data_IF_565188198847
#
_entry.id   IF_565188198847
#
_cell.length_a   1.000
_cell.length_b   1.000
_cell.length_c   1.000
_cell.angle_alpha   90.00
_cell.angle_beta   90.00
_cell.angle_gamma   90.00
#
_symmetry.space_group_name_H-M   'P 1'
#
loop_
_entity.id
_entity.type
_entity.pdbx_description
1 polymer ?
2 polymer ?
3 water ?
#
loop_
_entity_poly.entity_id
_entity_poly.type
_entity_poly.pdbx_seq_one_letter_code
_entity_poly.pdbx_strand_id
2 'polyribonucleotide' 'UUGCGAAUUCGCUU' ?
#
# COMPACT_ATOMS: atom_id res chain seq x y z
N UNK A 3 30.55 1.57 -13.87
CA UNK A 3 29.57 1.18 -14.89
C UNK A 3 28.43 2.20 -14.98
N UNK A 4 28.21 2.76 -16.19
CA UNK A 4 27.15 3.73 -16.42
C UNK A 4 25.74 3.15 -16.18
N UNK A 5 24.80 4.03 -15.87
CA UNK A 5 23.45 3.59 -15.55
C UNK A 5 22.42 4.04 -16.57
N UNK A 6 21.33 3.28 -16.63
CA UNK A 6 20.16 3.66 -17.40
C UNK A 6 19.01 3.72 -16.41
N UNK A 7 18.24 4.81 -16.47
CA UNK A 7 17.07 4.97 -15.60
C UNK A 7 15.79 5.04 -16.41
N UNK A 8 14.88 4.12 -16.10
CA UNK A 8 13.62 3.99 -16.83
C UNK A 8 12.45 4.22 -15.90
N UNK A 9 11.42 4.90 -16.39
CA UNK A 9 10.17 5.08 -15.66
C UNK A 9 9.17 4.01 -16.05
N UNK A 10 8.54 3.37 -15.06
CA UNK A 10 7.35 2.57 -15.30
C UNK A 10 6.12 3.48 -15.22
N UNK A 11 5.81 4.12 -16.34
CA UNK A 11 4.65 5.00 -16.43
C UNK A 11 3.35 4.24 -16.37
N UNK A 12 2.33 4.86 -15.76
CA UNK A 12 1.06 4.20 -15.48
C UNK A 12 -0.16 5.11 -15.68
N UNK A 13 -1.07 4.71 -16.57
CA UNK A 13 -2.33 5.44 -16.73
C UNK A 13 -3.53 4.51 -16.69
N UNK A 14 -4.57 4.91 -15.96
CA UNK A 14 -5.84 4.19 -15.99
C UNK A 14 -6.59 4.62 -17.23
N UNK A 15 -6.30 3.98 -18.35
CA UNK A 15 -6.90 4.36 -19.62
C UNK A 15 -8.36 3.94 -19.71
N UNK A 16 -8.71 2.87 -18.99
CA UNK A 16 -10.10 2.40 -18.97
C UNK A 16 -10.56 2.11 -17.54
N UNK A 17 -11.32 3.03 -16.96
CA UNK A 17 -11.79 2.85 -15.59
C UNK A 17 -12.79 1.70 -15.52
N UNK A 18 -12.83 1.03 -14.37
CA UNK A 18 -13.77 -0.06 -14.16
C UNK A 18 -15.19 0.48 -14.33
N UNK A 19 -15.97 -0.18 -15.20
CA UNK A 19 -17.35 0.21 -15.46
C UNK A 19 -18.28 -0.36 -14.39
N UNK A 20 -19.42 0.29 -14.19
CA UNK A 20 -20.37 -0.06 -13.12
C UNK A 20 -20.66 -1.55 -12.99
N UNK A 21 -20.97 -2.22 -14.11
CA UNK A 21 -21.39 -3.61 -14.04
C UNK A 21 -20.27 -4.57 -13.66
N UNK A 22 -19.05 -4.03 -13.52
CA UNK A 22 -17.91 -4.82 -13.10
C UNK A 22 -17.42 -4.42 -11.70
N UNK A 23 -17.92 -3.31 -11.17
CA UNK A 23 -17.55 -2.88 -9.82
C UNK A 23 -18.43 -3.51 -8.74
N UNK A 24 -18.28 -4.82 -8.56
CA UNK A 24 -19.16 -5.59 -7.70
C UNK A 24 -19.03 -5.22 -6.25
N UNK A 25 -17.82 -4.83 -5.86
CA UNK A 25 -17.52 -4.52 -4.48
C UNK A 25 -17.77 -3.04 -4.22
N UNK A 26 -18.24 -2.34 -5.25
CA UNK A 26 -18.55 -0.92 -5.17
C UNK A 26 -17.39 -0.09 -4.61
N UNK A 27 -16.20 -0.23 -5.20
CA UNK A 27 -15.01 0.50 -4.74
C UNK A 27 -14.89 1.91 -5.34
N UNK A 28 -14.10 2.76 -4.68
CA UNK A 28 -13.59 3.99 -5.29
C UNK A 28 -12.59 3.61 -6.38
N UNK A 29 -12.53 4.42 -7.44
CA UNK A 29 -11.50 4.20 -8.47
C UNK A 29 -10.25 5.04 -8.20
N UNK A 30 -9.06 4.42 -8.37
CA UNK A 30 -7.80 5.08 -8.04
C UNK A 30 -6.81 5.17 -9.21
N UNK A 31 -6.93 6.20 -10.04
CA UNK A 31 -5.99 6.36 -11.16
C UNK A 31 -4.56 6.62 -10.67
N UNK A 32 -3.61 5.76 -11.06
CA UNK A 32 -2.22 5.90 -10.60
C UNK A 32 -1.61 7.24 -10.98
N UNK A 33 -2.08 7.81 -12.09
CA UNK A 33 -1.55 9.08 -12.57
C UNK A 33 -2.01 10.28 -11.75
N UNK A 34 -2.63 10.02 -10.60
CA UNK A 34 -3.08 11.09 -9.72
C UNK A 34 -2.06 11.35 -8.62
N UNK A 35 -1.10 10.46 -8.47
CA UNK A 35 0.02 10.73 -7.58
C UNK A 35 1.36 10.64 -8.31
N UNK A 36 2.20 11.63 -8.08
CA UNK A 36 3.47 11.73 -8.77
C UNK A 36 4.44 10.63 -8.40
N UNK A 37 4.43 10.19 -7.15
CA UNK A 37 5.42 9.19 -6.77
C UNK A 37 5.07 7.90 -7.46
N UNK A 38 6.09 7.17 -7.88
CA UNK A 38 5.88 5.97 -8.70
C UNK A 38 7.13 5.13 -8.70
N UNK A 39 7.15 4.07 -9.50
CA UNK A 39 8.33 3.23 -9.60
C UNK A 39 9.06 3.39 -10.93
N UNK A 40 10.33 2.97 -10.93
CA UNK A 40 11.16 3.01 -12.10
C UNK A 40 12.13 1.85 -12.05
N UNK A 41 12.91 1.68 -13.10
CA UNK A 41 13.90 0.61 -13.17
C UNK A 41 15.31 1.14 -13.46
N UNK A 42 16.28 0.62 -12.72
CA UNK A 42 17.67 1.00 -12.92
C UNK A 42 18.47 -0.17 -13.49
N UNK A 43 19.26 0.07 -14.54
CA UNK A 43 19.93 -1.02 -15.26
C UNK A 43 21.35 -0.71 -15.70
N UNK A 44 22.16 -1.76 -15.84
CA UNK A 44 23.52 -1.63 -16.35
C UNK A 44 23.52 -1.78 -17.87
N UNK A 45 22.41 -2.23 -18.42
CA UNK A 45 22.31 -2.33 -19.88
C UNK A 45 20.90 -1.95 -20.32
N UNK A 46 20.79 -1.27 -21.47
CA UNK A 46 19.51 -0.69 -21.88
C UNK A 46 18.39 -1.74 -22.11
N UNK A 47 17.16 -1.25 -22.17
CA UNK A 47 15.98 -2.08 -22.29
C UNK A 47 15.30 -1.80 -23.62
N UNK A 48 15.12 -2.84 -24.45
CA UNK A 48 14.56 -2.72 -25.80
C UNK A 48 13.16 -2.12 -25.78
N UNK A 49 12.84 -1.29 -26.77
CA UNK A 49 11.56 -0.58 -26.79
C UNK A 49 10.36 -1.53 -26.89
N UNK A 50 9.65 -1.70 -25.78
CA UNK A 50 8.52 -2.62 -25.73
C UNK A 50 7.20 -1.86 -25.79
N UNK A 51 6.22 -2.40 -26.53
CA UNK A 51 4.98 -1.64 -26.69
C UNK A 51 4.15 -1.56 -25.42
N UNK A 52 3.18 -0.65 -25.42
CA UNK A 52 2.30 -0.46 -24.29
C UNK A 52 1.50 -1.73 -24.05
N UNK A 53 1.37 -2.14 -22.79
CA UNK A 53 0.59 -3.32 -22.44
C UNK A 53 -0.28 -3.10 -21.19
N UNK A 54 -1.40 -3.82 -21.10
CA UNK A 54 -2.31 -3.56 -19.99
C UNK A 54 -1.99 -4.38 -18.75
N UNK A 55 -2.22 -3.81 -17.58
CA UNK A 55 -2.41 -4.60 -16.38
C UNK A 55 -3.84 -4.36 -15.86
N UNK A 56 -4.46 -5.39 -15.32
CA UNK A 56 -5.84 -5.28 -14.85
C UNK A 56 -5.92 -5.16 -13.33
N UNK A 57 -6.37 -4.00 -12.88
CA UNK A 57 -6.36 -3.67 -11.47
C UNK A 57 -7.79 -3.47 -10.97
N UNK A 58 -7.92 -3.40 -9.65
CA UNK A 58 -9.20 -3.10 -9.02
C UNK A 58 -9.86 -1.83 -9.57
N UNK A 59 -9.06 -0.86 -9.97
CA UNK A 59 -9.63 0.37 -10.52
C UNK A 59 -9.91 0.24 -12.02
N UNK A 60 -9.51 -0.88 -12.61
CA UNK A 60 -9.69 -1.08 -14.03
C UNK A 60 -8.40 -1.25 -14.83
N UNK A 61 -8.48 -0.91 -16.12
CA UNK A 61 -7.39 -1.17 -17.06
C UNK A 61 -6.27 -0.12 -17.06
N UNK A 62 -5.08 -0.53 -16.63
CA UNK A 62 -3.93 0.38 -16.60
C UNK A 62 -2.86 0.07 -17.66
N UNK A 63 -2.67 1.01 -18.58
CA UNK A 63 -1.65 0.88 -19.61
C UNK A 63 -0.27 1.11 -19.00
N UNK A 64 0.62 0.14 -19.21
CA UNK A 64 1.99 0.23 -18.71
C UNK A 64 2.91 0.74 -19.80
N UNK A 65 3.88 1.55 -19.41
CA UNK A 65 4.75 2.20 -20.38
C UNK A 65 6.16 2.37 -19.83
N UNK A 66 7.14 1.75 -20.49
CA UNK A 66 8.52 1.85 -20.03
C UNK A 66 9.30 2.89 -20.81
N UNK A 67 9.55 4.04 -20.19
CA UNK A 67 10.22 5.14 -20.89
C UNK A 67 11.57 5.46 -20.27
N UNK A 68 12.52 5.85 -21.11
CA UNK A 68 13.86 6.20 -20.65
C UNK A 68 13.91 7.58 -20.01
N UNK A 69 14.47 7.66 -18.81
CA UNK A 69 14.56 8.93 -18.09
C UNK A 69 15.92 9.53 -18.32
N UNK A 70 16.95 8.76 -18.01
CA UNK A 70 18.33 9.21 -18.18
C UNK A 70 19.23 8.02 -18.49
N UNK A 71 20.43 8.32 -18.99
CA UNK A 71 21.36 7.26 -19.37
C UNK A 71 22.81 7.75 -19.42
N UNK A 72 23.73 6.86 -19.05
CA UNK A 72 25.14 7.15 -19.13
C UNK A 72 25.69 7.82 -17.89
N UNK A 73 24.89 7.83 -16.83
CA UNK A 73 25.29 8.50 -15.60
C UNK A 73 25.93 7.54 -14.62
N UNK A 74 26.58 8.11 -13.61
CA UNK A 74 27.20 7.31 -12.58
C UNK A 74 26.42 7.47 -11.29
N UNK A 75 26.58 6.52 -10.39
CA UNK A 75 25.93 6.57 -9.09
C UNK A 75 26.96 6.11 -8.05
N UNK A 76 26.97 6.78 -6.90
CA UNK A 76 27.88 6.36 -5.83
C UNK A 76 27.53 4.97 -5.33
N UNK A 77 28.52 4.26 -4.81
CA UNK A 77 28.31 2.95 -4.23
C UNK A 77 27.30 3.05 -3.08
N UNK A 78 27.35 4.16 -2.34
CA UNK A 78 26.42 4.40 -1.22
C UNK A 78 24.95 4.34 -1.66
N UNK A 79 24.62 5.08 -2.72
CA UNK A 79 23.24 5.15 -3.19
C UNK A 79 22.78 3.84 -3.79
N UNK A 80 23.72 3.12 -4.40
CA UNK A 80 23.46 1.81 -5.01
C UNK A 80 23.12 0.79 -3.96
N UNK A 81 23.82 0.86 -2.84
CA UNK A 81 23.51 0.02 -1.69
C UNK A 81 22.14 0.38 -1.12
N UNK A 82 21.76 1.65 -1.19
CA UNK A 82 20.44 2.07 -0.75
C UNK A 82 19.36 1.57 -1.70
N UNK A 83 19.58 1.77 -2.99
CA UNK A 83 18.59 1.35 -3.98
C UNK A 83 18.34 -0.17 -3.89
N UNK A 84 19.42 -0.94 -3.81
CA UNK A 84 19.30 -2.39 -3.72
C UNK A 84 18.56 -2.87 -2.48
N UNK A 85 18.84 -2.27 -1.32
CA UNK A 85 18.13 -2.64 -0.11
C UNK A 85 16.64 -2.39 -0.26
N UNK A 86 16.29 -1.26 -0.87
CA UNK A 86 14.89 -0.96 -1.11
C UNK A 86 14.24 -1.99 -2.03
N UNK A 87 14.94 -2.32 -3.12
CA UNK A 87 14.43 -3.26 -4.10
C UNK A 87 14.05 -4.55 -3.37
N UNK A 88 14.89 -4.96 -2.45
CA UNK A 88 14.64 -6.19 -1.71
C UNK A 88 13.45 -6.03 -0.77
N UNK A 89 13.32 -4.84 -0.21
CA UNK A 89 12.27 -4.55 0.77
C UNK A 89 10.91 -4.71 0.13
N UNK A 90 10.72 -4.13 -1.05
CA UNK A 90 9.42 -4.23 -1.70
C UNK A 90 9.01 -5.67 -2.02
N UNK A 91 9.97 -6.51 -2.39
CA UNK A 91 9.62 -7.87 -2.81
C UNK A 91 9.46 -8.89 -1.68
N UNK A 92 10.14 -8.67 -0.56
CA UNK A 92 10.04 -9.62 0.56
C UNK A 92 9.11 -9.14 1.67
N UNK A 93 9.13 -7.84 1.97
CA UNK A 93 8.33 -7.34 3.08
C UNK A 93 7.02 -6.71 2.62
N UNK A 94 7.04 -6.08 1.45
CA UNK A 94 5.83 -5.46 0.95
C UNK A 94 4.95 -6.46 0.19
N UNK A 95 5.54 -7.17 -0.78
CA UNK A 95 4.76 -8.10 -1.61
C UNK A 95 4.81 -9.52 -1.06
N UNK A 96 5.78 -9.78 -0.18
CA UNK A 96 5.97 -11.08 0.43
C UNK A 96 6.14 -12.20 -0.61
N UNK A 97 7.23 -12.12 -1.37
CA UNK A 97 7.56 -13.10 -2.40
C UNK A 97 8.93 -13.71 -2.09
N UNK A 98 9.42 -14.55 -3.00
CA UNK A 98 10.77 -15.11 -2.88
C UNK A 98 11.47 -15.24 -4.23
N UNK A 99 12.54 -14.47 -4.41
CA UNK A 99 13.30 -14.48 -5.66
C UNK A 99 14.65 -15.18 -5.48
N UNK A 113 17.19 -5.24 -13.08
CA UNK A 113 18.33 -5.16 -12.16
C UNK A 113 17.90 -4.60 -10.80
N UNK A 114 17.45 -3.35 -10.79
CA UNK A 114 16.89 -2.75 -9.58
C UNK A 114 15.61 -1.94 -9.82
N UNK A 115 14.58 -2.22 -9.02
CA UNK A 115 13.35 -1.43 -8.98
C UNK A 115 13.45 -0.38 -7.86
N UNK A 116 12.92 0.81 -8.10
CA UNK A 116 13.08 1.91 -7.16
C UNK A 116 11.99 2.95 -7.33
N UNK A 117 11.70 3.71 -6.26
CA UNK A 117 10.67 4.76 -6.35
C UNK A 117 11.18 5.99 -7.05
N UNK A 118 10.30 6.64 -7.80
CA UNK A 118 10.61 7.91 -8.42
C UNK A 118 9.58 8.91 -7.96
N UNK A 119 9.96 10.17 -7.99
CA UNK A 119 9.05 11.24 -7.65
C UNK A 119 9.59 12.52 -8.25
N UNK A 120 8.70 13.42 -8.62
CA UNK A 120 9.11 14.73 -9.14
C UNK A 120 9.99 15.46 -8.12
N UNK A 121 10.75 16.44 -8.59
CA UNK A 121 11.65 17.21 -7.73
C UNK A 121 11.01 18.53 -7.35
N UNK A 122 10.36 19.17 -8.30
CA UNK A 122 9.51 20.32 -8.00
C UNK A 122 8.43 20.45 -9.08
N UNK A 125 8.05 18.83 -12.92
CA UNK A 125 7.94 18.03 -14.14
C UNK A 125 9.07 16.99 -14.29
N UNK A 126 10.19 17.23 -13.62
CA UNK A 126 11.33 16.34 -13.70
C UNK A 126 11.21 15.21 -12.66
N UNK A 127 11.26 13.97 -13.15
CA UNK A 127 11.09 12.81 -12.29
C UNK A 127 12.47 12.26 -11.91
N UNK A 128 12.65 11.94 -10.63
CA UNK A 128 13.96 11.52 -10.16
C UNK A 128 13.89 10.47 -9.03
N UNK A 129 15.01 9.81 -8.78
CA UNK A 129 15.15 8.83 -7.72
C UNK A 129 14.86 9.44 -6.36
N UNK A 130 13.95 8.83 -5.60
CA UNK A 130 13.48 9.40 -4.35
C UNK A 130 14.25 8.90 -3.14
N UNK A 131 15.46 9.45 -2.95
CA UNK A 131 16.37 9.03 -1.88
C UNK A 131 15.85 9.39 -0.49
N UNK A 132 15.19 10.53 -0.39
CA UNK A 132 14.60 10.93 0.88
C UNK A 132 13.54 9.92 1.31
N UNK A 133 12.62 9.59 0.40
CA UNK A 133 11.57 8.62 0.68
C UNK A 133 12.18 7.28 1.08
N UNK A 134 13.30 6.93 0.45
CA UNK A 134 13.96 5.67 0.78
C UNK A 134 14.55 5.69 2.18
N UNK A 135 15.22 6.78 2.55
CA UNK A 135 15.79 6.88 3.88
C UNK A 135 14.70 6.91 4.95
N UNK A 136 13.56 7.50 4.62
CA UNK A 136 12.37 7.46 5.48
C UNK A 136 11.93 6.03 5.81
N UNK A 137 11.86 5.18 4.78
CA UNK A 137 11.45 3.79 4.98
C UNK A 137 12.42 3.07 5.90
N UNK A 138 13.72 3.22 5.64
CA UNK A 138 14.74 2.64 6.49
C UNK A 138 14.70 3.16 7.94
N UNK A 139 14.16 4.35 8.14
CA UNK A 139 14.10 4.95 9.47
C UNK A 139 12.78 4.68 10.20
N UNK A 140 11.77 4.19 9.47
CA UNK A 140 10.48 3.90 10.07
C UNK A 140 10.58 2.72 11.02
N UNK A 141 9.79 2.75 12.10
CA UNK A 141 9.68 1.61 13.00
C UNK A 141 8.39 0.86 12.71
N UNK A 142 7.81 1.14 11.54
CA UNK A 142 6.69 0.37 11.01
C UNK A 142 7.07 -0.18 9.64
N UNK A 143 8.38 -0.21 9.35
CA UNK A 143 8.88 -0.75 8.09
C UNK A 143 8.72 -2.26 8.01
N UNK A 144 8.94 -2.93 9.13
CA UNK A 144 8.95 -4.39 9.15
C UNK A 144 7.78 -4.99 9.93
N UNK A 145 7.59 -4.52 11.16
CA UNK A 145 6.53 -5.07 11.98
C UNK A 145 5.63 -4.05 12.67
N UNK A 146 4.96 -4.52 13.72
CA UNK A 146 4.15 -3.70 14.59
C UNK A 146 5.06 -2.96 15.56
N UNK A 147 5.00 -1.62 15.55
CA UNK A 147 5.81 -0.81 16.47
C UNK A 147 5.18 -0.71 17.87
N UNK A 148 5.96 -0.32 18.87
CA UNK A 148 5.43 -0.17 20.22
C UNK A 148 5.15 1.29 20.54
N UNK A 149 3.86 1.61 20.70
CA UNK A 149 3.45 2.98 20.97
C UNK A 149 2.77 3.09 22.33
N UNK A 150 3.20 4.07 23.12
CA UNK A 150 2.75 4.21 24.50
C UNK A 150 1.79 5.38 24.70
N UNK A 151 0.50 5.11 24.56
CA UNK A 151 -0.53 6.13 24.79
C UNK A 151 -0.98 6.10 26.25
N UNK A 152 -0.97 7.25 26.91
CA UNK A 152 -1.55 7.37 28.24
C UNK A 152 -2.51 8.54 28.29
N UNK A 153 -2.99 8.85 29.49
CA UNK A 153 -3.99 9.89 29.66
C UNK A 153 -3.38 11.26 29.37
N UNK A 154 -2.13 11.43 29.79
CA UNK A 154 -1.41 12.67 29.58
C UNK A 154 -0.81 12.77 28.18
N UNK A 155 -0.67 11.62 27.51
CA UNK A 155 -0.25 11.61 26.12
C UNK A 155 -1.17 10.73 25.28
N UNK A 156 -2.44 11.18 25.14
CA UNK A 156 -3.45 10.38 24.42
C UNK A 156 -3.09 10.24 22.95
N UNK A 157 -3.67 9.25 22.29
CA UNK A 157 -3.53 9.12 20.85
C UNK A 157 -4.15 10.35 20.23
N UNK A 158 -3.49 10.89 19.22
CA UNK A 158 -3.97 12.10 18.57
C UNK A 158 -4.36 11.73 17.15
N UNK A 159 -5.56 12.13 16.74
CA UNK A 159 -6.03 11.83 15.40
C UNK A 159 -5.73 12.93 14.39
N UNK A 160 -4.93 12.62 13.37
CA UNK A 160 -4.66 13.59 12.32
C UNK A 160 -5.21 13.11 10.97
N UNK A 161 -6.44 13.53 10.68
CA UNK A 161 -7.16 13.19 9.45
C UNK A 161 -6.31 13.09 8.18
N UNK A 162 -5.29 13.93 8.09
CA UNK A 162 -4.43 13.97 6.93
C UNK A 162 -3.55 12.73 6.85
N UNK A 163 -3.19 12.18 8.01
CA UNK A 163 -2.31 11.01 8.05
C UNK A 163 -3.02 9.74 7.61
N UNK A 164 -4.32 9.85 7.36
CA UNK A 164 -5.13 8.69 7.06
C UNK A 164 -5.80 8.84 5.70
N UNK A 165 -5.31 9.78 4.90
CA UNK A 165 -5.90 10.07 3.60
C UNK A 165 -5.39 9.13 2.49
N UNK A 166 -4.19 8.60 2.66
CA UNK A 166 -3.51 7.81 1.64
C UNK A 166 -2.70 6.72 2.34
N UNK A 167 -3.33 6.00 3.26
CA UNK A 167 -2.57 5.13 4.15
C UNK A 167 -2.92 3.67 4.08
N UNK A 168 -1.94 2.86 4.46
CA UNK A 168 -2.10 1.45 4.66
C UNK A 168 -1.90 1.26 6.15
N UNK A 169 -2.76 0.48 6.79
CA UNK A 169 -2.63 0.30 8.23
C UNK A 169 -2.54 -1.15 8.65
N UNK A 170 -2.10 -1.34 9.89
CA UNK A 170 -1.87 -2.66 10.45
C UNK A 170 -2.31 -2.70 11.90
N UNK A 171 -3.20 -3.65 12.24
CA UNK A 171 -3.60 -3.86 13.64
C UNK A 171 -2.41 -4.15 14.52
N UNK A 172 -2.26 -3.39 15.59
CA UNK A 172 -1.13 -3.53 16.47
C UNK A 172 -1.34 -4.65 17.46
N UNK A 173 -2.59 -5.06 17.60
CA UNK A 173 -3.00 -5.94 18.69
C UNK A 173 -3.05 -7.43 18.31
N UNK A 174 -2.97 -7.73 17.02
CA UNK A 174 -3.00 -9.14 16.61
C UNK A 174 -2.06 -9.48 15.45
N UNK A 175 -1.96 -10.77 15.16
CA UNK A 175 -1.20 -11.28 14.03
C UNK A 175 0.25 -10.83 14.05
N UNK A 176 0.84 -10.92 15.24
CA UNK A 176 2.21 -10.49 15.47
C UNK A 176 3.20 -11.19 14.55
N UNK A 177 2.98 -12.48 14.34
CA UNK A 177 3.82 -13.29 13.46
C UNK A 177 3.82 -12.75 12.03
N UNK A 178 2.62 -12.54 11.48
CA UNK A 178 2.46 -12.14 10.09
C UNK A 178 1.36 -11.07 9.95
N UNK A 179 1.71 -9.82 10.26
CA UNK A 179 0.77 -8.70 10.35
C UNK A 179 -0.07 -8.43 9.09
N UNK A 180 -1.36 -8.18 9.28
CA UNK A 180 -2.26 -7.80 8.19
C UNK A 180 -2.04 -6.36 7.75
N UNK A 181 -2.31 -6.09 6.49
CA UNK A 181 -2.16 -4.75 5.94
C UNK A 181 -3.45 -4.39 5.24
N UNK A 182 -4.04 -3.25 5.59
CA UNK A 182 -5.31 -2.85 5.01
C UNK A 182 -5.22 -1.47 4.44
N UNK A 183 -5.82 -1.27 3.27
CA UNK A 183 -6.00 0.09 2.75
C UNK A 183 -7.05 0.77 3.62
N UNK A 184 -6.81 2.03 3.98
CA UNK A 184 -7.88 2.79 4.58
C UNK A 184 -8.84 3.16 3.46
N UNK A 185 -10.04 2.61 3.50
CA UNK A 185 -10.96 2.80 2.40
C UNK A 185 -11.81 4.03 2.66
N UNK A 186 -12.17 4.22 3.91
CA UNK A 186 -13.00 5.37 4.27
C UNK A 186 -12.78 5.74 5.73
N UNK A 187 -12.92 7.04 6.00
CA UNK A 187 -12.86 7.55 7.35
C UNK A 187 -14.25 7.97 7.77
N UNK A 188 -14.81 7.28 8.76
CA UNK A 188 -16.17 7.56 9.22
C UNK A 188 -16.16 8.56 10.37
N UNK A 189 -16.27 9.83 10.02
CA UNK A 189 -16.26 10.91 10.99
C UNK A 189 -17.47 10.87 11.93
N UNK A 190 -18.52 10.16 11.52
CA UNK A 190 -19.76 10.11 12.32
C UNK A 190 -19.82 8.92 13.27
N UNK A 191 -18.72 8.18 13.38
CA UNK A 191 -18.62 7.09 14.34
C UNK A 191 -17.51 7.36 15.37
N UNK A 192 -17.63 6.76 16.55
CA UNK A 192 -16.57 6.82 17.56
C UNK A 192 -16.42 5.44 18.22
N UNK A 193 -15.35 5.23 19.00
CA UNK A 193 -15.23 3.97 19.73
C UNK A 193 -16.43 3.72 20.64
N UNK A 194 -17.23 4.75 20.88
CA UNK A 194 -18.45 4.60 21.68
C UNK A 194 -19.67 4.25 20.84
N UNK A 195 -19.52 4.24 19.52
CA UNK A 195 -20.58 3.84 18.61
C UNK A 195 -21.02 2.40 18.89
N UNK A 196 -22.28 2.09 18.56
CA UNK A 196 -22.84 0.76 18.77
C UNK A 196 -22.09 -0.32 18.00
N UNK A 197 -21.89 -1.47 18.63
CA UNK A 197 -21.18 -2.57 17.99
C UNK A 197 -22.10 -3.42 17.10
N UNK A 198 -21.65 -3.70 15.87
CA UNK A 198 -22.40 -4.51 14.89
C UNK A 198 -22.87 -5.86 15.43
N UNK A 199 -22.13 -6.40 16.41
CA UNK A 199 -22.53 -7.63 17.09
C UNK A 199 -23.18 -7.32 18.44
N UNK A 200 -24.21 -8.09 18.81
CA UNK A 200 -25.02 -7.84 20.00
C UNK A 200 -24.29 -8.04 21.33
N UNK A 201 -23.44 -9.06 21.41
CA UNK A 201 -22.73 -9.40 22.66
C UNK A 201 -21.84 -8.28 23.19
N UNK A 202 -21.67 -7.22 22.40
CA UNK A 202 -20.94 -6.04 22.84
C UNK A 202 -21.77 -4.81 22.51
N UNK A 203 -21.82 -3.86 23.45
CA UNK A 203 -22.51 -2.59 23.20
C UNK A 203 -21.68 -1.68 22.30
N UNK A 204 -20.39 -1.56 22.58
CA UNK A 204 -19.53 -0.60 21.88
C UNK A 204 -18.23 -1.23 21.41
N UNK A 205 -17.62 -0.62 20.40
CA UNK A 205 -16.27 -0.97 19.98
C UNK A 205 -15.29 -0.93 21.15
N UNK A 206 -15.39 0.12 21.96
CA UNK A 206 -14.56 0.28 23.16
C UNK A 206 -14.67 -0.96 24.05
N UNK A 207 -15.90 -1.31 24.41
CA UNK A 207 -16.15 -2.47 25.25
C UNK A 207 -15.62 -3.75 24.59
N UNK A 208 -15.81 -3.87 23.29
CA UNK A 208 -15.32 -5.02 22.54
C UNK A 208 -13.81 -5.20 22.67
N UNK A 209 -13.04 -4.14 22.45
CA UNK A 209 -11.60 -4.25 22.52
C UNK A 209 -11.08 -4.42 23.94
N UNK A 210 -11.88 -3.95 24.89
CA UNK A 210 -11.55 -4.13 26.30
C UNK A 210 -11.88 -5.55 26.76
N UNK A 211 -13.06 -6.05 26.37
CA UNK A 211 -13.48 -7.39 26.73
C UNK A 211 -12.59 -8.46 26.08
N UNK A 212 -12.42 -8.35 24.78
CA UNK A 212 -11.67 -9.37 24.03
C UNK A 212 -10.14 -9.27 24.14
N UNK A 213 -9.59 -8.07 24.01
CA UNK A 213 -8.14 -7.93 23.95
C UNK A 213 -7.54 -7.18 25.13
N UNK A 214 -8.36 -6.89 26.14
CA UNK A 214 -7.90 -6.12 27.28
C UNK A 214 -7.22 -4.82 26.82
N UNK A 215 -7.87 -4.15 25.88
CA UNK A 215 -7.35 -2.90 25.32
C UNK A 215 -8.11 -1.68 25.83
N UNK A 216 -7.37 -0.67 26.25
CA UNK A 216 -7.94 0.57 26.74
C UNK A 216 -7.69 1.71 25.77
N UNK A 217 -8.68 2.57 25.57
CA UNK A 217 -8.55 3.70 24.66
C UNK A 217 -8.32 5.04 25.39
N UNK A 218 -7.42 5.87 24.84
CA UNK A 218 -7.15 7.19 25.41
C UNK A 218 -7.89 8.32 24.69
N UNK A 219 -8.59 7.96 23.63
CA UNK A 219 -9.19 8.92 22.71
C UNK A 219 -10.55 8.40 22.27
N UNK A 220 -11.61 8.91 22.88
CA UNK A 220 -12.96 8.40 22.60
C UNK A 220 -13.72 9.20 21.55
N UNK A 221 -13.02 10.11 20.88
CA UNK A 221 -13.67 10.97 19.88
C UNK A 221 -13.15 10.80 18.47
N UNK A 222 -12.35 9.77 18.25
CA UNK A 222 -11.76 9.54 16.94
C UNK A 222 -12.76 8.87 16.01
N UNK A 223 -12.79 9.29 14.73
CA UNK A 223 -13.60 8.57 13.75
C UNK A 223 -13.09 7.15 13.61
N UNK A 224 -13.91 6.27 13.05
CA UNK A 224 -13.48 4.90 12.83
C UNK A 224 -13.13 4.74 11.36
N UNK A 225 -12.47 3.62 11.03
CA UNK A 225 -11.93 3.43 9.67
C UNK A 225 -12.55 2.28 8.91
N UNK A 226 -12.85 2.53 7.65
CA UNK A 226 -13.23 1.47 6.72
C UNK A 226 -11.98 0.88 6.10
N UNK A 227 -12.00 -0.41 5.80
CA UNK A 227 -10.81 -1.09 5.29
C UNK A 227 -11.00 -1.99 4.06
N UNK A 228 -9.95 -2.08 3.27
CA UNK A 228 -9.94 -2.94 2.12
C UNK A 228 -8.62 -3.71 2.15
N UNK A 229 -8.70 -5.03 1.93
CA UNK A 229 -7.53 -5.90 2.00
C UNK A 229 -6.55 -5.52 0.90
N UNK A 230 -5.25 -5.74 1.13
CA UNK A 230 -4.25 -5.28 0.19
C UNK A 230 -3.77 -6.39 -0.71
N UNK A 231 -3.92 -7.62 -0.25
CA UNK A 231 -3.49 -8.80 -1.02
C UNK A 231 -4.07 -8.87 -2.43
N UNK A 232 -3.33 -9.47 -3.35
CA UNK A 232 -3.82 -9.70 -4.70
C UNK A 232 -3.09 -10.86 -5.38
N UNK A 233 -3.64 -11.35 -6.48
CA UNK A 233 -2.95 -12.36 -7.26
C UNK A 233 -1.72 -11.74 -7.93
N UNK A 234 -0.69 -12.54 -8.16
CA UNK A 234 0.55 -12.06 -8.76
C UNK A 234 0.38 -11.63 -10.21
N UNK A 235 -0.43 -12.35 -10.98
CA UNK A 235 -0.60 -12.09 -12.40
C UNK A 235 -1.85 -11.27 -12.73
N UNK A 236 -1.64 -10.09 -13.31
CA UNK A 236 -2.75 -9.20 -13.62
C UNK A 236 -2.80 -8.90 -15.09
N UNK A 237 -2.15 -9.74 -15.89
CA UNK A 237 -2.12 -9.54 -17.34
C UNK A 237 -3.46 -9.92 -17.98
N UNK A 238 -4.31 -10.55 -17.19
CA UNK A 238 -5.65 -10.87 -17.65
C UNK A 238 -6.65 -10.35 -16.63
N UNK A 239 -7.80 -9.86 -17.11
CA UNK A 239 -8.86 -9.31 -16.26
C UNK A 239 -9.46 -10.39 -15.33
N UNK A 240 -9.96 -9.98 -14.17
CA UNK A 240 -10.61 -10.91 -13.24
C UNK A 240 -12.06 -11.20 -13.60
N UNK A 241 -12.46 -10.93 -14.84
CA UNK A 241 -13.82 -11.21 -15.26
C UNK A 241 -13.90 -12.41 -16.21
N UNK A 254 -16.45 -25.61 -0.35
CA UNK A 254 -15.35 -25.35 0.58
C UNK A 254 -14.66 -24.02 0.30
N UNK A 255 -14.78 -23.51 -0.92
CA UNK A 255 -14.29 -22.18 -1.24
C UNK A 255 -15.26 -21.13 -0.70
N UNK A 256 -16.48 -21.58 -0.38
CA UNK A 256 -17.52 -20.75 0.19
C UNK A 256 -17.05 -20.14 1.51
N UNK A 257 -16.46 -20.97 2.35
CA UNK A 257 -15.93 -20.53 3.64
C UNK A 257 -14.90 -19.42 3.52
N UNK A 258 -14.12 -19.43 2.43
CA UNK A 258 -13.14 -18.38 2.22
C UNK A 258 -13.85 -17.10 1.79
N UNK A 259 -14.98 -17.24 1.11
CA UNK A 259 -15.72 -16.09 0.61
C UNK A 259 -16.42 -15.36 1.74
N UNK A 260 -16.99 -16.11 2.67
CA UNK A 260 -17.62 -15.51 3.85
C UNK A 260 -16.58 -14.76 4.68
N UNK A 261 -15.42 -15.37 4.86
CA UNK A 261 -14.34 -14.83 5.67
C UNK A 261 -13.77 -13.56 5.05
N UNK A 262 -13.53 -13.61 3.74
CA UNK A 262 -13.00 -12.46 3.01
C UNK A 262 -13.99 -11.29 3.06
N UNK A 263 -15.28 -11.64 3.10
CA UNK A 263 -16.34 -10.64 3.10
C UNK A 263 -16.36 -9.88 4.42
N UNK A 264 -16.26 -10.62 5.52
CA UNK A 264 -16.25 -10.02 6.86
C UNK A 264 -14.97 -9.24 7.09
N UNK A 265 -13.90 -9.66 6.39
CA UNK A 265 -12.64 -8.95 6.44
C UNK A 265 -12.83 -7.53 5.91
N UNK A 266 -13.53 -7.44 4.78
CA UNK A 266 -13.77 -6.16 4.11
C UNK A 266 -14.77 -5.26 4.83
N UNK A 267 -15.61 -5.86 5.68
CA UNK A 267 -16.67 -5.14 6.34
C UNK A 267 -16.23 -4.64 7.72
N UNK A 268 -15.06 -5.10 8.14
CA UNK A 268 -14.46 -4.69 9.41
C UNK A 268 -14.35 -3.18 9.52
N UNK A 269 -14.60 -2.68 10.72
CA UNK A 269 -14.38 -1.27 11.03
C UNK A 269 -13.31 -1.16 12.12
N UNK A 270 -12.20 -0.48 11.82
CA UNK A 270 -11.06 -0.45 12.74
C UNK A 270 -10.89 0.88 13.48
N UNK A 271 -10.34 0.77 14.68
CA UNK A 271 -10.04 1.92 15.51
C UNK A 271 -8.65 2.41 15.21
N UNK A 272 -8.53 3.66 14.72
CA UNK A 272 -7.23 4.23 14.35
C UNK A 272 -6.18 4.11 15.44
N UNK A 273 -6.55 4.36 16.71
CA UNK A 273 -5.59 4.24 17.83
C UNK A 273 -4.96 2.84 17.92
N UNK A 274 -5.66 1.83 17.42
CA UNK A 274 -5.21 0.46 17.56
C UNK A 274 -4.38 0.00 16.36
N UNK A 275 -4.19 0.89 15.39
CA UNK A 275 -3.42 0.53 14.21
C UNK A 275 -2.21 1.42 14.00
N UNK A 276 -1.18 0.85 13.39
CA UNK A 276 -0.03 1.61 12.96
C UNK A 276 -0.20 1.93 11.49
N UNK A 277 0.33 3.08 11.10
CA UNK A 277 0.32 3.50 9.70
C UNK A 277 1.61 3.04 9.07
N UNK A 278 1.52 2.43 7.89
CA UNK A 278 2.70 1.93 7.18
C UNK A 278 3.38 3.08 6.43
N UNK A 279 4.72 3.09 6.46
CA UNK A 279 5.49 4.13 5.76
C UNK A 279 5.24 4.15 4.23
N UNK A 280 4.88 3.02 3.63
CA UNK A 280 4.48 3.06 2.21
C UNK A 280 3.05 3.60 2.10
N UNK A 281 2.88 4.76 1.42
CA UNK A 281 1.51 5.21 1.17
C UNK A 281 0.72 4.23 0.30
N UNK A 282 -0.59 4.35 0.41
CA UNK A 282 -1.52 3.42 -0.24
C UNK A 282 -1.46 3.52 -1.77
N UNK A 283 -1.39 4.73 -2.30
CA UNK A 283 -1.36 4.92 -3.75
C UNK A 283 -0.10 4.39 -4.41
N UNK A 284 0.96 4.23 -3.64
CA UNK A 284 2.17 3.57 -4.15
C UNK A 284 2.11 2.06 -3.91
N UNK A 285 1.44 1.67 -2.84
CA UNK A 285 1.27 0.25 -2.53
C UNK A 285 0.50 -0.37 -3.67
N UNK A 286 -0.43 0.39 -4.22
CA UNK A 286 -1.22 -0.05 -5.37
C UNK A 286 -0.36 -0.25 -6.59
N UNK A 287 0.57 0.69 -6.82
CA UNK A 287 1.43 0.57 -7.99
C UNK A 287 2.37 -0.60 -7.80
N UNK A 288 2.81 -0.84 -6.57
CA UNK A 288 3.75 -1.94 -6.32
C UNK A 288 3.20 -3.34 -6.64
N UNK A 289 1.89 -3.56 -6.43
CA UNK A 289 1.33 -4.90 -6.65
C UNK A 289 1.22 -5.23 -8.15
N UNK A 290 1.45 -4.22 -8.99
CA UNK A 290 1.49 -4.45 -10.43
C UNK A 290 2.87 -4.92 -10.87
N UNK A 291 3.87 -4.73 -10.01
CA UNK A 291 5.26 -4.96 -10.41
C UNK A 291 5.59 -6.39 -10.90
N UNK A 292 5.14 -7.43 -10.18
CA UNK A 292 5.49 -8.75 -10.72
C UNK A 292 4.92 -8.96 -12.13
N UNK A 293 3.72 -8.44 -12.38
CA UNK A 293 3.11 -8.58 -13.71
C UNK A 293 3.98 -7.92 -14.75
N UNK A 294 4.59 -6.79 -14.37
CA UNK A 294 5.38 -6.02 -15.30
C UNK A 294 6.79 -6.61 -15.54
N UNK A 295 7.48 -6.98 -14.47
CA UNK A 295 8.82 -7.57 -14.61
C UNK A 295 8.75 -8.83 -15.42
N UNK A 296 7.77 -9.66 -15.08
CA UNK A 296 7.55 -10.93 -15.77
C UNK A 296 7.30 -10.69 -17.25
N UNK A 297 6.48 -9.70 -17.56
CA UNK A 297 6.17 -9.37 -18.95
C UNK A 297 7.44 -8.91 -19.69
N UNK A 298 8.13 -7.94 -19.10
CA UNK A 298 9.36 -7.39 -19.67
C UNK A 298 10.39 -8.45 -20.02
N UNK A 299 10.53 -9.46 -19.16
CA UNK A 299 11.60 -10.43 -19.35
C UNK A 299 11.17 -11.70 -20.10
N UNK A 300 9.95 -11.69 -20.62
CA UNK A 300 9.44 -12.80 -21.43
C UNK A 300 9.06 -12.32 -22.84
#
# INVERSE_FOLDING_TARGET
SDQPCYLYVIGMVLTTPLPDELNFRRRKLYPPEDTTRCFGILTAKPIPQIPHFPVYTRSGEVTISIELAASGFMLSLQMLELITRLHQYIFSHILRLEKPALEFKPTDADSAYCVLPLNVVNDSSTLDIDFKFMEDIEKSEARIGIPSTKYTKETPFVFKLEDYQDAVIIPRYRNFDQPHRFYVADVYTDLTPLSKFPSPEYETFAEYYKTKYNLDLTNLNQPLLDVDHTSSRLNLLTPRHLNQKGKALPLSSAEKRKAKWESLQNKQILVPELCAIHPIPASLWRKAVCLPSILYRLHCLL
#
